data_IF_270069549902
#
_entry.id   IF_270069549902
#
_cell.length_a   1.000
_cell.length_b   1.000
_cell.length_c   1.000
_cell.angle_alpha   90.00
_cell.angle_beta   90.00
_cell.angle_gamma   90.00
#
_symmetry.space_group_name_H-M   'P 1'
#
loop_
_entity.id
_entity.type
_entity.pdbx_description
1 polymer ?
#
# COMPACT_ATOMS: atom_id res chain seq x y z
N UNK A 1 2.70 15.18 2.45
CA UNK A 1 1.79 14.37 3.32
C UNK A 1 1.08 13.07 2.37
N UNK A 2 1.76 12.19 2.60
CA UNK A 2 1.80 11.04 1.69
C UNK A 2 2.65 9.98 1.93
N UNK A 3 2.53 9.17 3.55
CA UNK A 3 2.97 8.35 4.10
C UNK A 3 2.46 8.14 5.44
N UNK A 4 2.04 6.62 5.50
CA UNK A 4 0.88 6.49 7.05
C UNK A 4 1.13 4.81 6.97
N UNK A 5 1.59 4.59 7.85
CA UNK A 5 1.74 2.97 8.10
C UNK A 5 0.42 2.06 7.78
N UNK A 6 -0.45 2.47 7.43
CA UNK A 6 -1.94 2.18 7.21
C UNK A 6 -2.20 2.60 5.72
N UNK A 7 -3.24 1.50 5.14
CA UNK A 7 -3.56 2.32 4.17
C UNK A 7 -4.57 3.04 3.34
N UNK A 8 -4.18 4.25 3.08
CA UNK A 8 -5.18 5.45 2.75
C UNK A 8 -6.36 5.48 2.86
N UNK A 9 -6.54 4.19 1.55
CA UNK A 9 -7.44 3.91 0.68
C UNK A 9 -8.50 2.94 1.17
N UNK A 10 -7.95 2.52 2.22
CA UNK A 10 -8.95 1.28 3.25
C UNK A 10 -10.13 2.48 3.66
N UNK A 11 -9.23 3.12 4.35
CA UNK A 11 -10.04 4.50 5.72
C UNK A 11 -11.16 5.44 5.12
N UNK A 12 -10.99 5.38 3.58
CA UNK A 12 -11.95 6.27 3.58
C UNK A 12 -13.39 5.76 2.63
N UNK A 13 -13.27 4.03 2.17
CA UNK A 13 -13.53 3.10 1.42
C UNK A 13 -15.57 2.58 2.32
N UNK A 14 -16.10 3.66 1.74
CA UNK A 14 -17.67 3.87 2.28
C UNK A 14 -18.66 2.49 2.08
N UNK A 15 -17.95 1.34 1.65
CA UNK A 15 -18.41 0.01 1.62
C UNK A 15 -17.81 -1.04 2.15
N UNK A 16 -16.00 -0.76 2.37
CA UNK A 16 -15.09 -1.79 2.95
C UNK A 16 -15.10 -2.80 2.13
N UNK A 17 -15.04 -2.41 0.48
CA UNK A 17 -14.86 -3.28 0.00
C UNK A 17 -13.61 -3.50 -0.65
N UNK A 18 -12.22 -2.80 -0.01
CA UNK A 18 -10.35 -2.85 -0.64
C UNK A 18 -10.47 -3.90 0.68
N UNK A 19 -9.68 -5.12 0.28
CA UNK A 19 -9.23 -6.06 1.04
C UNK A 19 -7.44 -6.57 0.36
N UNK A 20 -6.67 -7.48 1.24
CA UNK A 20 -5.95 -8.07 0.60
C UNK A 20 -5.91 -8.77 -0.41
N UNK A 21 -5.02 -8.55 -1.50
CA UNK A 21 -5.68 -9.32 -3.20
C UNK A 21 -4.20 -11.00 -2.45
N UNK A 22 -4.59 -12.04 -2.42
CA UNK A 22 -4.42 -13.15 -2.62
C UNK A 22 -3.21 -13.53 -3.50
N UNK A 23 -3.25 -12.90 -4.62
CA UNK A 23 -2.53 -13.19 -5.89
C UNK A 23 -1.19 -12.57 -6.00
N UNK A 24 -1.45 -11.28 -4.89
CA UNK A 24 -0.43 -10.08 -4.70
C UNK A 24 0.39 -10.24 -3.25
N UNK A 25 0.57 -10.86 -2.65
CA UNK A 25 0.31 -11.44 -1.14
C UNK A 25 2.19 -10.60 -1.52
N UNK A 26 2.32 -9.75 -0.07
CA UNK A 26 3.70 -9.22 -0.34
C UNK A 26 3.87 -9.10 1.47
N UNK A 27 5.69 -9.01 1.53
CA UNK A 27 5.66 -8.96 2.96
C UNK A 27 6.12 -7.42 3.05
N UNK A 28 6.35 -6.97 4.34
CA UNK A 28 6.28 -5.65 4.48
C UNK A 28 7.60 -4.77 3.75
N UNK A 29 8.89 -6.05 3.68
CA UNK A 29 9.85 -5.22 3.08
C UNK A 29 9.87 -5.22 1.89
N UNK A 30 8.73 -6.39 0.85
CA UNK A 30 8.97 -6.39 -0.61
C UNK A 30 8.02 -4.60 -1.07
N UNK A 31 7.02 -4.39 -0.17
CA UNK A 31 6.48 -3.30 0.21
C UNK A 31 7.28 -1.86 0.50
N UNK A 32 8.41 -2.17 0.99
CA UNK A 32 8.93 -0.80 1.23
C UNK A 32 10.00 -0.95 0.21
N UNK A 33 10.55 -1.58 -0.42
CA UNK A 33 11.69 -1.86 -1.20
C UNK A 33 10.66 -1.34 -3.19
N UNK A 34 9.40 -1.41 -2.95
CA UNK A 34 8.51 -1.13 -4.10
C UNK A 34 8.32 0.14 -3.66
N UNK A 35 8.24 1.26 -2.35
CA UNK A 35 7.63 2.07 -2.22
C UNK A 35 9.34 3.07 -2.36
N UNK A 36 10.72 2.67 -2.10
CA UNK A 36 11.30 3.75 -2.39
C UNK A 36 12.01 3.35 -3.92
N UNK A 37 11.88 2.46 -4.60
CA UNK A 37 11.89 2.49 -5.87
C UNK A 37 11.15 3.88 -6.75
N UNK A 38 9.97 3.33 -6.45
CA UNK A 38 8.91 4.53 -7.10
C UNK A 38 9.52 5.59 -6.61
N UNK A 39 10.22 6.18 -5.32
CA UNK A 39 9.94 7.72 -4.77
C UNK A 39 11.76 7.75 -5.91
N UNK A 40 12.51 7.06 -6.44
CA UNK A 40 13.86 6.90 -6.91
C UNK A 40 13.03 7.59 -8.96
N UNK A 41 12.17 7.38 -8.58
CA UNK A 41 11.76 7.27 -10.21
C UNK A 41 11.16 8.95 -10.59
N UNK A 42 11.07 9.59 -9.54
CA UNK A 42 10.60 11.03 -9.47
C UNK A 42 11.77 11.74 -9.25
#
# INVERSE_FOLDING_TARGET
MGYSDEPSCVGICPVDAIVPDPNNAETQEELQYKYESLQEEI
#
